data_IF_372618372737
#
_entry.id   IF_372618372737
#
_cell.length_a   1.000
_cell.length_b   1.000
_cell.length_c   1.000
_cell.angle_alpha   90.00
_cell.angle_beta   90.00
_cell.angle_gamma   90.00
#
_symmetry.space_group_name_H-M   'P 1'
#
loop_
_entity.id
_entity.type
_entity.pdbx_description
1 polymer ?
#
# COMPACT_ATOMS: atom_id res chain seq x y z
N UNK A 1 -42.77 28.23 14.27
CA UNK A 1 -42.02 27.18 13.50
C UNK A 1 -42.04 26.24 12.57
N UNK A 2 -43.56 25.91 11.85
CA UNK A 2 -44.15 25.26 10.96
C UNK A 2 -44.35 25.39 9.63
N UNK A 3 -43.30 26.14 9.00
CA UNK A 3 -43.68 26.53 7.79
C UNK A 3 -42.24 26.18 6.99
N UNK A 4 -41.54 25.45 7.37
CA UNK A 4 -40.46 25.32 6.61
C UNK A 4 -40.19 23.84 6.11
N UNK A 5 -40.93 23.31 6.96
CA UNK A 5 -41.16 21.53 6.00
C UNK A 5 -42.18 21.78 4.99
N UNK A 6 -43.25 22.72 4.70
CA UNK A 6 -43.90 22.32 4.02
C UNK A 6 -43.42 22.42 2.40
N UNK A 7 -42.57 23.71 2.23
CA UNK A 7 -42.14 23.88 1.18
C UNK A 7 -40.55 22.89 0.67
N UNK A 8 -40.25 22.20 1.68
CA UNK A 8 -39.30 21.19 0.99
C UNK A 8 -39.98 20.48 0.70
N UNK A 9 -40.94 19.73 1.10
CA UNK A 9 -41.99 18.38 0.86
C UNK A 9 -42.29 18.81 -0.48
N UNK A 10 -42.87 20.12 -0.76
CA UNK A 10 -43.63 20.07 -1.81
C UNK A 10 -42.67 19.93 -3.20
N UNK A 11 -41.28 20.46 -2.84
CA UNK A 11 -40.06 20.86 -3.99
C UNK A 11 -39.55 19.92 -4.30
N UNK A 12 -39.77 18.48 -3.38
CA UNK A 12 -39.64 17.12 -2.99
C UNK A 12 -40.58 16.24 -4.31
N UNK A 13 -41.54 16.36 -3.76
CA UNK A 13 -42.97 16.17 -4.48
C UNK A 13 -42.64 16.70 -6.46
N UNK A 14 -42.29 17.96 -6.66
CA UNK A 14 -42.27 18.30 -7.93
C UNK A 14 -41.15 18.15 -8.92
N UNK A 15 -40.18 18.01 -7.94
CA UNK A 15 -38.82 17.05 -8.39
C UNK A 15 -39.02 15.71 -8.65
N UNK A 16 -39.61 14.54 -7.74
CA UNK A 16 -39.86 13.34 -7.94
C UNK A 16 -41.03 13.23 -9.20
N UNK A 17 -41.89 14.18 -9.09
CA UNK A 17 -42.59 14.07 -10.66
C UNK A 17 -42.01 14.15 -12.16
N UNK A 18 -41.26 15.36 -11.92
CA UNK A 18 -40.05 15.67 -13.08
C UNK A 18 -39.36 14.74 -14.28
N UNK A 19 -38.87 13.89 -13.40
CA UNK A 19 -38.28 12.41 -14.05
C UNK A 19 -38.71 10.84 -13.48
N UNK A 20 -40.10 11.02 -13.82
CA UNK A 20 -40.69 9.71 -12.88
C UNK A 20 -39.78 8.90 -13.15
N UNK A 21 -39.20 7.89 -15.00
CA UNK A 21 -38.39 6.88 -14.83
C UNK A 21 -37.07 6.74 -14.32
N UNK A 22 -35.98 7.78 -13.63
CA UNK A 22 -34.85 8.07 -12.88
C UNK A 22 -35.31 7.65 -11.15
N UNK A 23 -36.68 8.53 -11.07
CA UNK A 23 -36.69 8.15 -9.65
C UNK A 23 -37.35 6.58 -9.40
N UNK A 24 -37.68 6.11 -10.39
CA UNK A 24 -38.12 4.37 -10.41
C UNK A 24 -37.42 3.50 -10.12
N UNK A 25 -36.32 3.73 -11.23
CA UNK A 25 -34.59 3.57 -11.43
C UNK A 25 -34.03 3.50 -9.82
N UNK A 26 -33.86 4.59 -9.06
CA UNK A 26 -32.95 5.12 -8.16
C UNK A 26 -34.45 4.29 -6.60
N UNK A 27 -35.40 4.37 -6.97
CA UNK A 27 -36.33 3.57 -5.75
C UNK A 27 -36.12 2.00 -5.81
N UNK A 28 -36.14 1.24 -7.07
CA UNK A 28 -35.98 -0.17 -7.34
C UNK A 28 -34.41 -0.56 -6.49
N UNK A 29 -33.62 0.66 -7.28
CA UNK A 29 -32.22 0.32 -6.89
C UNK A 29 -31.92 0.30 -5.30
N UNK A 30 -32.56 1.11 -4.40
CA UNK A 30 -32.43 1.69 -3.18
C UNK A 30 -32.71 0.44 -2.52
N UNK A 31 -34.20 -0.28 -2.67
CA UNK A 31 -35.06 -1.14 -2.27
C UNK A 31 -33.84 -2.75 -2.25
N UNK A 32 -33.34 -2.79 -4.02
CA UNK A 32 -32.28 -3.84 -4.13
C UNK A 32 -31.20 -4.21 -3.05
N UNK A 33 -30.92 -2.78 -2.76
CA UNK A 33 -29.74 -2.63 -2.07
C UNK A 33 -29.93 -2.59 -0.14
N UNK A 34 -31.17 -2.12 -0.06
CA UNK A 34 -31.49 -2.83 1.31
C UNK A 34 -32.14 -4.18 1.40
N UNK A 35 -32.29 -4.95 0.68
CA UNK A 35 -32.75 -6.40 0.72
C UNK A 35 -31.44 -7.02 0.32
N UNK A 36 -30.67 -6.90 -0.44
CA UNK A 36 -29.41 -7.20 -0.19
C UNK A 36 -28.75 -7.20 0.78
N UNK A 37 -28.20 -5.96 1.20
CA UNK A 37 -27.87 -5.61 2.75
C UNK A 37 -28.24 -6.54 4.00
N UNK A 38 -29.75 -6.81 3.98
CA UNK A 38 -30.46 -7.43 4.95
C UNK A 38 -30.60 -8.89 5.08
N UNK A 39 -30.26 -9.39 3.46
CA UNK A 39 -29.93 -10.90 3.13
C UNK A 39 -28.10 -10.91 3.82
N UNK A 40 -27.42 -10.24 3.23
CA UNK A 40 -25.83 -10.86 3.99
C UNK A 40 -25.48 -10.19 5.23
N UNK A 41 -26.90 -9.69 5.83
CA UNK A 41 -26.42 -8.97 7.33
C UNK A 41 -27.01 -10.68 7.93
N UNK A 42 -28.13 -10.55 7.91
CA UNK A 42 -29.04 -12.22 7.99
C UNK A 42 -27.97 -13.10 8.10
N UNK A 43 -27.12 -13.58 6.93
CA UNK A 43 -26.30 -14.52 6.87
C UNK A 43 -24.96 -14.64 7.67
N UNK A 44 -24.56 -13.43 7.45
CA UNK A 44 -23.59 -12.86 8.45
C UNK A 44 -23.62 -13.40 10.35
N UNK A 45 -24.90 -13.24 10.68
CA UNK A 45 -24.95 -13.29 12.00
C UNK A 45 -25.63 -14.17 12.15
N UNK A 46 -26.43 -15.10 11.41
CA UNK A 46 -27.54 -16.14 12.09
C UNK A 46 -27.02 -17.62 11.04
N UNK A 47 -26.03 -17.21 9.87
CA UNK A 47 -25.59 -18.59 9.03
C UNK A 47 -24.35 -18.94 8.76
N UNK A 48 -24.02 -18.03 9.21
CA UNK A 48 -21.73 -18.07 8.52
C UNK A 48 -21.22 -19.13 10.01
N UNK A 49 -20.32 -19.50 9.83
CA UNK A 49 -19.93 -20.42 10.76
C UNK A 49 -18.35 -20.08 10.46
N UNK A 50 -18.48 -18.96 11.93
CA UNK A 50 -16.90 -17.91 11.96
C UNK A 50 -15.52 -18.87 12.34
N UNK A 51 -16.13 -20.12 12.42
CA UNK A 51 -14.75 -21.28 13.22
C UNK A 51 -13.70 -21.10 12.74
N UNK A 52 -14.00 -21.33 11.20
CA UNK A 52 -12.65 -21.38 10.72
C UNK A 52 -11.97 -19.78 10.41
N UNK A 53 -12.63 -18.82 10.76
CA UNK A 53 -11.63 -17.59 10.92
C UNK A 53 -10.88 -17.63 12.56
N UNK A 54 -11.81 -17.91 13.16
CA UNK A 54 -11.41 -17.55 14.33
C UNK A 54 -10.29 -18.73 15.04
N UNK A 55 -10.78 -20.04 14.69
CA UNK A 55 -9.44 -21.15 15.11
C UNK A 55 -8.39 -20.81 14.28
N UNK A 56 -7.89 -20.27 13.02
CA UNK A 56 -7.17 -19.82 12.25
C UNK A 56 -6.39 -18.54 12.33
N UNK A 57 -6.75 -17.75 13.83
CA UNK A 57 -6.15 -16.52 13.80
C UNK A 57 -4.45 -15.89 13.92
N UNK A 58 -4.43 -17.00 14.57
CA UNK A 58 -2.88 -17.01 14.70
C UNK A 58 -2.42 -17.67 13.06
N UNK A 59 -2.38 -18.22 12.12
CA UNK A 59 -1.90 -18.18 11.10
C UNK A 59 -1.89 -17.28 10.43
N UNK A 60 -3.33 -16.88 10.29
CA UNK A 60 -3.94 -15.63 9.61
C UNK A 60 -2.72 -14.43 10.02
N UNK A 61 -2.26 -14.17 11.12
CA UNK A 61 -1.17 -13.13 11.56
C UNK A 61 0.36 -13.44 11.51
N UNK A 62 0.71 -14.51 11.52
CA UNK A 62 2.23 -14.85 11.77
C UNK A 62 2.54 -15.83 10.65
N UNK A 63 1.54 -16.82 9.87
CA UNK A 63 1.55 -17.32 9.36
C UNK A 63 2.20 -18.66 10.19
N UNK A 64 3.29 -19.63 9.27
CA UNK A 64 3.76 -20.98 9.78
C UNK A 64 5.05 -20.41 10.51
N UNK A 65 5.31 -19.16 11.53
CA UNK A 65 6.30 -18.67 12.36
C UNK A 65 6.20 -19.48 13.65
N UNK A 66 7.42 -20.07 14.30
CA UNK A 66 6.91 -20.40 15.77
C UNK A 66 6.04 -20.09 16.32
N UNK A 67 5.60 -20.36 17.21
CA UNK A 67 4.34 -19.81 18.33
C UNK A 67 5.36 -19.67 19.11
N UNK A 68 6.63 -19.90 20.08
CA UNK A 68 7.14 -19.39 21.18
C UNK A 68 7.78 -17.89 20.42
N UNK A 69 8.02 -17.98 18.98
CA UNK A 69 8.64 -16.74 18.78
C UNK A 69 7.63 -15.80 18.50
N UNK A 70 6.20 -15.75 18.74
CA UNK A 70 5.51 -15.00 17.87
C UNK A 70 5.58 -13.66 18.18
N UNK A 71 6.38 -12.99 19.70
CA UNK A 71 6.74 -11.71 20.35
C UNK A 71 7.19 -11.28 19.46
N UNK A 72 8.20 -12.11 18.31
CA UNK A 72 9.01 -10.99 17.54
C UNK A 72 8.35 -10.16 16.34
N UNK A 73 7.49 -11.10 15.59
CA UNK A 73 6.55 -10.05 14.78
C UNK A 73 5.59 -9.10 15.33
N UNK A 74 5.21 -10.07 16.68
CA UNK A 74 4.20 -9.12 17.38
C UNK A 74 4.56 -7.66 17.84
N UNK A 75 6.17 -7.72 18.51
CA UNK A 75 7.13 -6.31 18.76
C UNK A 75 6.92 -5.79 17.26
N UNK A 76 7.32 -6.15 15.99
CA UNK A 76 7.66 -5.39 15.04
C UNK A 76 6.30 -4.52 14.73
N UNK A 77 4.54 -5.07 14.94
CA UNK A 77 3.82 -4.74 14.41
C UNK A 77 3.39 -3.25 15.41
N UNK A 78 3.69 -3.71 16.98
CA UNK A 78 3.82 -2.77 17.98
C UNK A 78 4.42 -1.30 17.39
N UNK A 79 5.17 -1.72 16.86
CA UNK A 79 6.30 -0.51 16.67
C UNK A 79 6.03 -0.10 15.49
N UNK A 80 5.36 -0.70 14.25
CA UNK A 80 4.82 -0.15 13.18
C UNK A 80 3.36 1.15 13.69
N UNK A 81 2.47 -0.02 14.61
CA UNK A 81 1.33 1.07 15.01
C UNK A 81 2.10 2.20 15.53
N UNK A 82 2.86 1.89 17.07
CA UNK A 82 3.46 3.56 17.70
C UNK A 82 3.72 4.54 16.42
N UNK A 83 4.98 3.82 15.45
CA UNK A 83 4.95 5.11 14.97
C UNK A 83 4.12 5.84 13.96
N UNK A 84 3.13 4.74 13.71
CA UNK A 84 1.82 5.80 12.75
C UNK A 84 1.13 6.52 13.87
N UNK A 85 0.72 6.14 15.01
CA UNK A 85 0.33 6.59 15.92
C UNK A 85 0.92 7.89 16.00
N UNK A 86 2.15 8.16 16.32
CA UNK A 86 2.81 9.29 16.65
C UNK A 86 2.91 10.02 14.91
N UNK A 87 2.70 9.40 14.11
CA UNK A 87 2.95 10.45 12.82
C UNK A 87 1.37 10.88 12.68
N UNK A 88 0.70 10.48 13.28
CA UNK A 88 -0.99 11.03 13.27
C UNK A 88 -1.28 11.69 14.06
N UNK A 89 -0.73 11.59 15.83
CA UNK A 89 -1.06 12.59 16.88
C UNK A 89 -0.02 12.83 17.43
N UNK A 90 1.16 12.72 17.03
CA UNK A 90 2.12 12.56 17.75
C UNK A 90 2.64 14.09 18.70
N UNK A 91 3.33 14.47 19.57
CA UNK A 91 3.66 15.21 20.12
C UNK A 91 3.87 16.48 19.43
N UNK A 92 3.76 17.46 19.82
CA UNK A 92 4.36 19.05 19.82
C UNK A 92 5.65 19.27 19.20
N UNK A 93 6.15 18.06 19.62
CA UNK A 93 7.94 18.23 19.93
C UNK A 93 8.87 18.12 18.54
N UNK A 94 9.23 19.07 18.18
CA UNK A 94 9.91 19.31 16.95
C UNK A 94 10.79 18.94 16.67
N UNK A 95 11.93 18.60 17.38
CA UNK A 95 12.44 17.26 16.93
C UNK A 95 12.07 15.80 16.29
N UNK A 96 11.12 15.51 17.09
CA UNK A 96 10.86 14.02 17.10
C UNK A 96 9.96 14.29 15.28
N UNK A 97 8.96 15.16 15.39
CA UNK A 97 8.67 15.40 13.87
C UNK A 97 9.46 15.40 12.90
N UNK A 98 10.54 16.16 12.79
CA UNK A 98 11.56 16.45 11.68
C UNK A 98 12.33 14.97 11.22
N UNK A 99 12.27 14.33 12.28
CA UNK A 99 13.01 12.64 12.49
C UNK A 99 12.09 12.02 11.76
N UNK A 100 11.15 12.08 11.66
CA UNK A 100 9.89 10.38 11.70
C UNK A 100 10.28 9.77 10.60
N UNK A 101 10.72 10.25 9.67
CA UNK A 101 11.22 9.48 7.87
C UNK A 101 12.17 8.48 8.87
N UNK A 102 12.99 8.79 9.68
CA UNK A 102 13.80 7.98 9.78
C UNK A 102 13.32 7.21 10.90
N UNK A 103 12.76 6.95 11.56
CA UNK A 103 11.69 6.29 12.50
C UNK A 103 11.40 5.10 11.34
N UNK A 104 10.37 6.05 10.54
CA UNK A 104 9.62 5.05 9.40
C UNK A 104 10.99 3.60 8.76
N UNK A 105 11.84 4.39 8.68
CA UNK A 105 12.87 3.82 8.13
C UNK A 105 13.55 3.03 8.31
N UNK A 106 13.65 2.81 9.79
CA UNK A 106 14.36 2.17 10.78
C UNK A 106 13.48 0.84 11.04
N UNK A 107 12.03 0.97 10.77
CA UNK A 107 11.03 -0.25 11.03
C UNK A 107 11.22 -1.47 10.51
N UNK A 108 11.86 -1.14 9.14
CA UNK A 108 11.84 -2.38 8.16
C UNK A 108 13.03 -2.82 8.52
N UNK A 109 14.46 -2.48 8.79
CA UNK A 109 15.56 -3.49 8.73
C UNK A 109 15.04 -3.95 10.33
N UNK A 110 14.42 -3.25 11.46
CA UNK A 110 13.82 -4.17 12.88
C UNK A 110 13.23 -5.55 12.51
N UNK A 111 12.12 -4.98 11.82
CA UNK A 111 11.04 -6.00 11.03
C UNK A 111 12.18 -6.92 10.61
N UNK A 112 13.17 -6.98 9.70
CA UNK A 112 13.76 -8.15 9.11
C UNK A 112 14.57 -8.72 10.27
N UNK A 113 15.46 -8.19 11.24
CA UNK A 113 16.21 -8.50 12.26
C UNK A 113 15.47 -9.46 13.35
N UNK A 114 13.97 -8.94 13.52
CA UNK A 114 12.89 -9.26 14.35
C UNK A 114 12.88 -10.91 13.80
N UNK A 115 12.46 -11.11 12.51
CA UNK A 115 11.77 -12.06 11.76
C UNK A 115 13.07 -13.42 11.59
N UNK A 116 14.24 -12.52 10.65
CA UNK A 116 15.32 -13.60 10.55
C UNK A 116 16.14 -14.28 12.03
N UNK A 117 16.37 -13.20 12.78
CA UNK A 117 16.92 -14.00 14.16
C UNK A 117 18.68 -13.21 13.93
N UNK A 118 18.71 -12.49 14.92
CA UNK A 118 19.88 -11.74 14.53
C UNK A 118 20.79 -11.87 16.10
N UNK A 119 21.98 -11.49 16.49
CA UNK A 119 22.56 -11.80 17.56
C UNK A 119 22.02 -12.32 19.08
N UNK A 120 21.97 -13.90 19.18
CA UNK A 120 20.97 -13.81 20.34
C UNK A 120 20.09 -14.45 20.27
N UNK A 121 19.21 -14.59 18.99
CA UNK A 121 17.51 -14.93 18.58
C UNK A 121 17.64 -16.27 17.69
N UNK A 122 17.13 -17.55 17.83
CA UNK A 122 16.99 -18.44 17.36
C UNK A 122 17.02 -17.96 15.43
N UNK A 123 17.63 -18.13 14.42
CA UNK A 123 17.19 -17.99 13.18
C UNK A 123 16.05 -18.74 12.63
N UNK A 124 15.13 -17.62 12.54
CA UNK A 124 13.71 -18.71 11.37
C UNK A 124 13.76 -18.34 9.88
N UNK A 125 13.62 -19.59 9.44
CA UNK A 125 13.88 -19.47 7.81
C UNK A 125 12.73 -18.23 7.53
N UNK A 126 12.99 -18.01 5.99
CA UNK A 126 12.14 -17.21 5.43
C UNK A 126 10.94 -18.05 5.04
N UNK A 127 10.84 -19.47 5.29
CA UNK A 127 9.57 -19.91 4.33
C UNK A 127 8.03 -19.90 5.39
N UNK A 128 9.02 -19.75 6.88
CA UNK A 128 7.89 -19.55 7.87
C UNK A 128 7.20 -18.62 8.31
N UNK A 129 8.20 -17.57 7.27
CA UNK A 129 7.45 -16.07 6.89
C UNK A 129 5.96 -16.05 6.74
N UNK A 130 4.90 -15.98 7.29
CA UNK A 130 3.37 -15.66 6.46
C UNK A 130 2.45 -15.29 6.53
N UNK A 131 1.64 -15.26 6.93
CA UNK A 131 -0.17 -14.38 6.90
C UNK A 131 0.43 -12.88 6.62
N UNK A 132 -0.77 -12.27 7.54
CA UNK A 132 -0.14 -10.43 7.65
C UNK A 132 1.52 -10.24 8.19
N UNK A 133 1.66 -10.77 8.54
CA UNK A 133 3.48 -10.55 8.88
C UNK A 133 4.18 -10.70 7.43
N UNK A 134 3.70 -11.74 6.85
CA UNK A 134 4.66 -11.44 5.18
C UNK A 134 3.76 -10.65 4.43
N UNK A 135 2.69 -10.55 4.55
CA UNK A 135 2.13 -8.89 3.74
C UNK A 135 2.64 -7.55 4.28
N UNK A 136 2.90 -7.28 5.24
CA UNK A 136 3.34 -6.13 5.43
C UNK A 136 4.66 -6.34 5.52
N UNK A 137 5.60 -7.35 5.74
CA UNK A 137 6.91 -6.90 5.17
C UNK A 137 7.19 -7.27 3.83
N UNK A 138 6.39 -7.64 3.00
CA UNK A 138 6.90 -7.45 1.62
C UNK A 138 6.39 -6.01 1.36
N UNK A 139 5.44 -5.67 1.91
CA UNK A 139 4.86 -3.95 1.29
C UNK A 139 5.44 -3.16 2.01
N UNK A 140 6.01 -3.15 2.71
CA UNK A 140 7.18 -2.03 3.61
C UNK A 140 8.57 -2.28 3.15
N UNK A 141 9.11 -3.47 2.72
CA UNK A 141 10.35 -3.33 2.08
C UNK A 141 10.37 -2.57 0.94
N UNK A 142 9.48 -3.40 -0.13
CA UNK A 142 8.71 -2.58 -1.13
C UNK A 142 8.78 -1.22 -1.17
N UNK A 143 8.49 -0.22 -0.40
CA UNK A 143 8.23 0.53 -0.24
C UNK A 143 9.22 1.50 -0.20
N UNK A 144 10.44 0.86 0.92
CA UNK A 144 11.66 1.74 1.58
C UNK A 144 12.28 1.67 0.55
N UNK A 145 12.71 0.79 -0.79
CA UNK A 145 13.33 1.02 -1.60
C UNK A 145 12.79 1.20 -3.00
N UNK A 146 11.60 1.49 -2.81
CA UNK A 146 11.19 1.51 -4.42
C UNK A 146 10.87 3.54 -4.45
N UNK A 147 11.03 4.00 -3.31
CA UNK A 147 10.93 5.45 -3.46
C UNK A 147 12.46 6.27 -3.64
N UNK A 148 13.43 5.36 -3.27
CA UNK A 148 14.83 6.01 -3.63
C UNK A 148 14.62 5.52 -4.98
N UNK A 149 15.10 4.47 -5.14
CA UNK A 149 14.95 3.85 -7.19
C UNK A 149 14.20 4.73 -7.69
N UNK A 150 12.80 5.27 -7.37
CA UNK A 150 11.86 6.13 -8.42
C UNK A 150 12.24 7.93 -8.37
N UNK A 151 12.82 8.14 -7.17
CA UNK A 151 13.53 9.24 -7.34
C UNK A 151 14.74 9.17 -8.26
N UNK A 152 15.89 8.80 -7.90
CA UNK A 152 16.50 8.62 -8.70
C UNK A 152 15.97 8.29 -10.12
N UNK A 153 15.66 7.53 -10.60
CA UNK A 153 14.75 7.15 -11.70
C UNK A 153 13.99 8.32 -12.61
N UNK A 154 13.49 9.51 -11.72
CA UNK A 154 12.72 10.49 -12.52
C UNK A 154 13.96 11.11 -12.19
N UNK A 155 14.68 11.52 -11.57
CA UNK A 155 16.21 12.51 -11.74
C UNK A 155 16.69 12.20 -13.16
N UNK A 156 17.24 11.04 -13.22
CA UNK A 156 17.68 10.14 -14.89
C UNK A 156 17.55 10.71 -15.87
N UNK A 157 15.71 10.40 -15.49
CA UNK A 157 14.93 10.50 -16.92
C UNK A 157 15.01 12.24 -17.40
N UNK A 158 15.49 13.24 -16.53
CA UNK A 158 15.27 14.53 -16.74
C UNK A 158 17.11 14.87 -16.77
N UNK A 159 17.83 13.62 -16.75
CA UNK A 159 19.35 14.28 -17.44
C UNK A 159 19.57 14.93 -18.67
N UNK A 160 20.61 15.76 -18.85
CA UNK A 160 21.11 16.21 -20.04
C UNK A 160 21.93 15.09 -20.76
N UNK A 161 22.50 13.57 -19.94
CA UNK A 161 23.35 12.70 -20.64
C UNK A 161 22.29 11.55 -21.21
N UNK A 162 22.41 11.91 -22.49
CA UNK A 162 21.18 11.02 -23.39
C UNK A 162 21.14 9.76 -22.98
N UNK A 163 22.31 8.71 -23.01
CA UNK A 163 22.15 7.52 -22.32
C UNK A 163 21.55 7.00 -21.11
N UNK A 164 21.57 7.90 -20.09
CA UNK A 164 20.97 8.23 -18.69
C UNK A 164 19.59 8.49 -18.81
N UNK A 165 19.54 9.47 -19.77
CA UNK A 165 18.16 9.77 -19.86
C UNK A 165 17.20 8.51 -21.08
N UNK A 166 17.70 7.83 -21.72
CA UNK A 166 16.69 7.21 -22.80
C UNK A 166 16.82 5.64 -21.84
N UNK A 167 17.82 5.56 -21.05
CA UNK A 167 17.71 3.79 -20.64
C UNK A 167 16.73 3.91 -19.22
N UNK A 168 16.62 5.54 -18.89
CA UNK A 168 15.79 5.35 -17.59
C UNK A 168 14.38 5.65 -17.93
N UNK A 169 14.54 6.25 -19.08
CA UNK A 169 13.04 6.51 -20.32
C UNK A 169 12.46 4.62 -20.43
N UNK A 170 13.32 4.24 -21.13
CA UNK A 170 12.84 2.55 -21.06
C UNK A 170 12.63 1.74 -20.33
N UNK A 171 13.09 1.83 -19.35
CA UNK A 171 12.87 0.97 -18.03
C UNK A 171 11.68 1.68 -17.78
N UNK A 172 11.50 3.20 -17.25
CA UNK A 172 10.36 3.01 -16.98
C UNK A 172 8.99 3.20 -18.15
N UNK A 173 8.69 3.27 -19.03
CA UNK A 173 7.67 2.79 -20.04
C UNK A 173 7.56 1.62 -20.46
N UNK A 174 8.45 0.33 -20.07
CA UNK A 174 8.69 -0.84 -20.10
C UNK A 174 7.67 -1.51 -18.87
N UNK A 175 8.60 -0.85 -17.64
CA UNK A 175 7.56 -1.45 -16.36
C UNK A 175 5.96 -1.10 -16.09
N UNK A 176 5.88 0.01 -16.93
CA UNK A 176 4.61 0.51 -16.75
C UNK A 176 3.23 -0.16 -18.01
N UNK A 177 4.13 -0.12 -19.16
CA UNK A 177 3.21 -1.48 -20.42
C UNK A 177 3.47 -2.48 -19.82
N UNK A 178 3.92 -3.80 -18.86
CA UNK A 178 4.05 -4.92 -18.59
C UNK A 178 2.99 -4.72 -17.29
N UNK A 179 1.84 -6.33 -17.47
CA UNK A 179 1.48 -6.45 -16.19
C UNK A 179 2.33 -7.39 -14.95
N UNK A 180 1.46 -6.19 -14.03
CA UNK A 180 2.47 -6.62 -12.87
C UNK A 180 2.39 -8.10 -12.54
N UNK A 181 2.05 -9.12 -12.84
CA UNK A 181 1.78 -10.44 -12.32
C UNK A 181 2.19 -11.15 -13.51
N UNK A 182 2.83 -10.88 -15.07
CA UNK A 182 3.94 -10.81 -15.63
C UNK A 182 5.51 -10.23 -14.86
N UNK A 183 5.44 -9.61 -14.49
CA UNK A 183 6.88 -9.37 -13.83
C UNK A 183 7.22 -9.78 -12.86
N UNK A 184 6.33 -10.59 -11.64
CA UNK A 184 6.18 -11.24 -10.49
C UNK A 184 6.29 -13.01 -10.97
N UNK A 185 5.56 -13.13 -11.98
CA UNK A 185 5.78 -14.24 -12.79
C UNK A 185 7.42 -14.68 -13.11
N UNK A 186 7.73 -13.50 -14.02
CA UNK A 186 9.33 -14.02 -14.45
C UNK A 186 10.44 -13.83 -13.21
N UNK A 187 10.14 -12.80 -12.26
CA UNK A 187 10.98 -12.42 -11.21
C UNK A 187 10.95 -14.22 -10.21
N UNK A 188 10.01 -14.64 -10.10
CA UNK A 188 9.79 -15.80 -8.73
C UNK A 188 9.86 -16.88 -9.78
N UNK A 189 9.34 -17.06 -11.34
CA UNK A 189 9.93 -19.11 -11.83
C UNK A 189 11.22 -18.53 -13.21
N UNK A 190 11.30 -17.37 -13.31
CA UNK A 190 12.37 -17.46 -14.79
C UNK A 190 13.33 -17.20 -14.20
N UNK A 191 13.43 -16.14 -13.51
CA UNK A 191 14.83 -15.42 -12.48
C UNK A 191 15.95 -16.75 -12.25
N UNK A 192 15.17 -17.48 -11.39
CA UNK A 192 16.16 -18.82 -11.53
C UNK A 192 16.69 -19.61 -12.34
N UNK A 193 16.14 -20.00 -13.46
CA UNK A 193 16.62 -20.53 -14.21
C UNK A 193 17.80 -19.74 -15.04
N UNK A 194 18.53 -18.33 -14.88
CA UNK A 194 19.18 -17.75 -15.47
C UNK A 194 20.43 -17.30 -14.05
N UNK A 195 19.71 -18.05 -12.81
CA UNK A 195 21.29 -17.83 -12.11
C UNK A 195 22.14 -18.86 -11.88
N UNK A 196 23.42 -18.75 -11.96
CA UNK A 196 24.01 -20.09 -11.39
C UNK A 196 23.47 -21.08 -10.98
N UNK A 197 24.60 -22.48 -10.93
CA UNK A 197 23.97 -23.29 -9.97
C UNK A 197 24.65 -22.44 -8.61
N UNK A 198 23.75 -23.38 -7.54
CA UNK A 198 24.20 -23.01 -6.50
C UNK A 198 23.94 -21.82 -5.96
N UNK A 199 23.21 -20.57 -6.73
CA UNK A 199 22.72 -19.50 -6.28
C UNK A 199 21.08 -19.14 -5.88
N UNK A 200 20.95 -19.67 -5.07
CA UNK A 200 19.71 -19.32 -4.54
C UNK A 200 19.03 -18.30 -3.84
N UNK A 201 18.32 -17.53 -5.04
CA UNK A 201 17.51 -16.01 -3.75
C UNK A 201 16.35 -16.70 -3.52
N UNK A 202 15.98 -16.33 -2.16
CA UNK A 202 14.87 -16.96 -1.58
C UNK A 202 13.46 -16.25 -2.18
N UNK A 203 12.50 -17.19 -1.51
CA UNK A 203 11.60 -16.76 -3.19
C UNK A 203 10.40 -14.65 -2.16
N UNK A 204 11.29 -15.02 -0.90
CA UNK A 204 10.32 -13.55 -0.32
C UNK A 204 11.25 -12.49 -0.61
N UNK A 205 12.88 -12.94 -0.74
CA UNK A 205 13.27 -11.47 -1.54
C UNK A 205 13.22 -11.37 -2.88
N UNK A 206 13.03 -12.51 -3.64
CA UNK A 206 12.83 -12.07 -5.49
C UNK A 206 11.13 -11.46 -5.51
N UNK A 207 9.95 -11.87 -4.44
CA UNK A 207 9.22 -11.13 -4.38
C UNK A 207 9.30 -9.28 -3.98
N UNK A 208 10.12 -9.01 -3.19
CA UNK A 208 10.38 -7.77 -2.99
C UNK A 208 11.47 -6.96 -3.73
N UNK A 209 12.11 -7.99 -4.60
CA UNK A 209 12.96 -7.32 -5.58
C UNK A 209 11.62 -6.83 -6.78
N UNK A 210 10.77 -7.69 -7.06
CA UNK A 210 10.33 -7.51 -8.18
C UNK A 210 9.02 -6.76 -8.33
N UNK A 211 8.33 -6.28 -6.58
CA UNK A 211 7.58 -5.70 -6.45
C UNK A 211 8.79 -3.82 -6.61
N UNK A 212 9.82 -4.05 -5.52
CA UNK A 212 10.46 -2.63 -5.76
C UNK A 212 11.03 -1.76 -6.69
N UNK A 213 11.02 -2.86 -8.32
CA UNK A 213 11.62 -2.54 -9.76
C UNK A 213 10.31 -1.88 -10.30
N UNK A 214 8.77 -2.70 -10.31
CA UNK A 214 8.12 -2.05 -10.54
C UNK A 214 7.47 -1.22 -10.09
N UNK A 215 7.28 -1.03 -8.58
CA UNK A 215 6.80 -0.10 -8.05
C UNK A 215 7.41 1.53 -8.10
N UNK A 216 8.70 1.29 -8.30
CA UNK A 216 9.67 2.52 -8.42
C UNK A 216 9.23 3.08 -10.04
N UNK A 217 9.01 2.33 -10.93
CA UNK A 217 8.61 3.19 -11.91
C UNK A 217 7.24 3.67 -12.15
N UNK A 218 6.42 3.27 -11.33
CA UNK A 218 5.12 3.96 -11.42
C UNK A 218 5.73 5.33 -10.44
N UNK A 219 6.59 4.93 -9.50
CA UNK A 219 6.40 6.07 -8.28
C UNK A 219 7.96 7.29 -9.08
N UNK A 220 8.33 7.49 -10.34
CA UNK A 220 9.28 8.03 -11.00
C UNK A 220 8.15 8.77 -11.92
N UNK A 221 7.39 8.62 -12.45
CA UNK A 221 6.42 9.22 -13.19
C UNK A 221 5.16 9.76 -11.96
N UNK A 222 5.05 9.52 -11.05
CA UNK A 222 4.67 10.06 -10.62
C UNK A 222 5.24 11.44 -9.93
N UNK A 223 6.58 11.09 -9.44
CA UNK A 223 7.30 12.30 -9.16
C UNK A 223 7.69 13.31 -10.51
N UNK A 224 7.63 12.54 -11.49
CA UNK A 224 7.60 13.43 -13.35
C UNK A 224 6.72 14.31 -13.11
N UNK A 225 5.49 14.14 -12.61
CA UNK A 225 4.57 14.74 -13.02
C UNK A 225 4.66 15.71 -11.97
N UNK A 226 5.28 15.77 -10.47
CA UNK A 226 4.92 16.33 -9.68
C UNK A 226 6.43 17.42 -10.42
N UNK A 227 7.19 16.97 -10.69
CA UNK A 227 8.34 17.99 -10.96
C UNK A 227 8.06 19.10 -12.42
N UNK A 228 7.11 18.59 -13.03
CA UNK A 228 6.41 19.07 -14.04
C UNK A 228 5.31 20.41 -13.81
N UNK A 229 4.72 20.64 -12.30
CA UNK A 229 3.89 21.08 -11.87
C UNK A 229 4.24 22.58 -11.19
N UNK A 230 6.19 22.49 -11.11
CA UNK A 230 6.12 23.42 -10.26
C UNK A 230 6.69 24.53 -11.35
N UNK A 231 6.56 25.43 -10.82
CA UNK A 231 6.65 26.79 -12.34
C UNK A 231 8.29 26.99 -12.55
N UNK A 232 8.87 27.53 -13.81
CA UNK A 232 9.72 27.84 -13.57
C UNK A 232 10.57 28.84 -12.96
N UNK A 233 9.65 30.19 -12.43
CA UNK A 233 10.28 31.54 -11.95
C UNK A 233 11.10 31.06 -10.67
N UNK A 234 10.72 29.65 -9.74
CA UNK A 234 11.29 29.02 -9.22
C UNK A 234 12.53 28.63 -9.22
N UNK A 235 12.76 28.24 -10.59
CA UNK A 235 14.41 27.57 -11.00
C UNK A 235 15.29 28.92 -10.99
N UNK A 236 14.72 29.84 -11.79
CA UNK A 236 15.22 31.17 -12.49
C UNK A 236 15.77 31.84 -11.23
N UNK A 237 14.57 32.33 -10.29
CA UNK A 237 14.91 32.79 -8.78
C UNK A 237 16.38 32.02 -7.77
N UNK A 238 16.66 30.72 -7.91
CA UNK A 238 17.32 30.07 -7.27
C UNK A 238 18.58 30.45 -8.11
N UNK A 239 18.61 30.13 -9.45
CA UNK A 239 20.00 30.43 -10.46
C UNK A 239 19.68 31.80 -10.14
N UNK A 240 19.60 33.22 -9.81
CA UNK A 240 19.74 34.11 -10.11
C UNK A 240 20.33 34.98 -8.12
N UNK A 241 20.23 33.47 -7.27
CA UNK A 241 20.60 32.75 -6.20
C UNK A 241 21.94 32.84 -6.39
N UNK A 242 22.92 32.32 -7.36
CA UNK A 242 23.84 31.57 -7.42
C UNK A 242 23.96 30.07 -7.12
N UNK A 243 22.64 29.92 -7.51
CA UNK A 243 22.58 27.74 -6.84
C UNK A 243 23.02 27.04 -8.32
N UNK A 244 23.54 25.82 -8.06
CA UNK A 244 23.94 25.00 -9.30
C UNK A 244 22.86 24.38 -9.44
N UNK A 245 22.76 23.48 -10.90
CA UNK A 245 21.65 22.82 -11.17
C UNK A 245 21.61 21.71 -10.21
N UNK A 246 22.21 21.12 -9.46
CA UNK A 246 22.55 19.90 -7.99
C UNK A 246 21.94 20.72 -6.57
N UNK A 247 21.98 21.74 -6.59
CA UNK A 247 21.81 22.66 -5.27
C UNK A 247 19.87 22.77 -5.83
N UNK A 248 19.72 23.18 -6.99
CA UNK A 248 18.65 23.64 -7.12
C UNK A 248 17.26 22.20 -7.42
N UNK A 249 18.22 21.02 -8.05
CA UNK A 249 17.45 19.77 -7.38
C UNK A 249 17.34 19.53 -6.01
N UNK A 250 17.64 19.51 -5.66
CA UNK A 250 17.99 18.59 -3.84
C UNK A 250 17.07 19.71 -2.98
N UNK A 251 17.65 20.74 -3.10
CA UNK A 251 16.57 22.00 -2.17
C UNK A 251 15.83 22.61 -2.22
N UNK A 252 15.20 22.25 -3.74
CA UNK A 252 13.71 23.31 -4.18
C UNK A 252 12.97 22.21 -5.17
N UNK A 253 13.43 21.95 -5.80
CA UNK A 253 12.41 20.93 -6.70
C UNK A 253 12.04 19.63 -6.08
N UNK A 254 13.17 18.70 -5.73
CA UNK A 254 12.81 17.42 -5.31
C UNK A 254 12.00 17.47 -3.79
N UNK A 255 12.07 18.39 -3.13
CA UNK A 255 11.14 18.21 -1.91
C UNK A 255 9.81 18.84 -2.16
N UNK A 256 9.52 20.00 -3.35
CA UNK A 256 8.31 20.63 -3.43
C UNK A 256 7.62 19.32 -4.69
N UNK A 257 8.38 18.55 -5.31
CA UNK A 257 7.79 17.43 -6.47
C UNK A 257 7.45 16.50 -5.65
N UNK A 258 8.16 16.19 -4.62
CA UNK A 258 7.47 14.47 -3.60
C UNK A 258 5.94 15.22 -2.90
N UNK A 259 6.19 16.42 -2.33
CA UNK A 259 5.02 16.89 -1.79
C UNK A 259 3.83 17.06 -2.52
N UNK A 260 3.70 17.40 -4.30
CA UNK A 260 2.94 17.59 -5.33
C UNK A 260 2.34 15.83 -5.46
N UNK A 261 3.38 15.34 -5.49
CA UNK A 261 3.55 13.56 -5.96
C UNK A 261 2.82 12.58 -4.67
N UNK A 262 2.69 13.46 -3.32
CA UNK A 262 2.01 12.52 -2.31
C UNK A 262 1.52 11.90 -2.49
N UNK A 263 -0.12 12.17 -2.83
CA UNK A 263 -1.11 11.42 -3.25
C UNK A 263 -0.98 10.52 -4.24
N UNK A 264 -0.53 10.87 -5.36
CA UNK A 264 -0.02 9.58 -6.10
C UNK A 264 0.51 8.48 -5.94
N UNK A 265 1.95 8.92 -4.96
CA UNK A 265 2.90 7.77 -4.22
C UNK A 265 2.09 6.84 -3.55
N UNK A 266 0.68 7.70 -2.39
CA UNK A 266 0.27 6.73 -1.74
C UNK A 266 -1.00 5.83 -2.28
N UNK A 267 -1.26 6.50 -3.42
CA UNK A 267 -2.27 5.32 -3.98
C UNK A 267 -1.35 4.03 -4.63
N UNK A 268 -0.20 4.06 -4.74
CA UNK A 268 0.98 3.25 -4.95
C UNK A 268 1.01 2.56 -4.10
N UNK A 269 1.57 2.86 -3.08
CA UNK A 269 1.46 2.30 -1.73
C UNK A 269 0.49 1.55 -1.35
N UNK A 270 -0.60 2.08 -0.83
CA UNK A 270 -2.09 1.37 -1.09
C UNK A 270 -2.58 0.42 -2.23
N UNK A 271 -2.03 0.07 -3.19
CA UNK A 271 -2.05 -0.36 -4.48
C UNK A 271 -1.17 -1.79 -4.34
N UNK A 272 0.01 -1.69 -4.29
CA UNK A 272 0.79 -2.63 -3.15
C UNK A 272 0.50 -3.80 -2.49
N UNK A 273 -0.05 -2.70 -1.06
CA UNK A 273 -0.21 -3.79 -0.43
C UNK A 273 -1.22 -4.53 -1.23
N UNK A 274 -2.21 -4.12 -1.59
CA UNK A 274 -3.36 -5.38 -2.38
C UNK A 274 -3.10 -5.56 -3.35
N UNK A 275 -1.30 -5.59 -4.12
CA UNK A 275 -1.25 -6.45 -5.07
C UNK A 275 -0.62 -7.69 -4.70
N UNK A 276 0.12 -7.38 -3.31
CA UNK A 276 0.82 -8.48 -2.66
C UNK A 276 0.17 -9.81 -2.78
N UNK A 277 -1.37 -9.96 -2.85
CA UNK A 277 -2.30 -11.37 -2.71
C UNK A 277 -1.81 -11.78 -4.05
N UNK A 278 -1.10 -11.35 -5.14
CA UNK A 278 -0.42 -11.90 -6.05
C UNK A 278 0.07 -13.00 -6.43
N UNK A 279 0.99 -12.60 -4.81
CA UNK A 279 1.99 -13.63 -4.38
C UNK A 279 1.48 -15.27 -3.98
N UNK A 280 0.19 -14.88 -3.57
CA UNK A 280 -0.41 -16.43 -3.57
C UNK A 280 -0.85 -17.51 -4.34
N UNK A 281 -1.03 -16.67 -6.19
CA UNK A 281 -1.24 -17.55 -6.96
C UNK A 281 0.71 -18.04 -7.10
N UNK A 282 1.61 -17.61 -7.02
CA UNK A 282 2.80 -18.23 -6.75
C UNK A 282 3.45 -18.91 -5.69
N UNK A 283 2.40 -19.37 -4.77
CA UNK A 283 2.87 -19.92 -3.82
C UNK A 283 3.59 -19.36 -2.64
N UNK A 284 3.40 -18.13 -2.64
CA UNK A 284 3.89 -17.45 -0.77
C UNK A 284 2.79 -17.33 -0.08
N UNK A 285 2.45 -18.18 1.13
CA UNK A 285 1.63 -18.59 2.02
C UNK A 285 1.75 -16.54 2.70
N UNK A 286 1.12 -15.24 1.88
CA UNK A 286 1.00 -13.99 2.77
C UNK A 286 -0.43 -14.34 2.66
N UNK A 287 -1.56 -13.39 3.08
CA UNK A 287 -2.71 -13.38 3.92
C UNK A 287 -3.55 -13.84 2.89
N UNK A 288 -3.86 -13.64 1.08
CA UNK A 288 -4.20 -14.37 1.08
C UNK A 288 -4.14 -15.86 0.47
N UNK A 289 -2.77 -16.28 0.43
CA UNK A 289 -2.19 -17.43 0.60
C UNK A 289 -2.56 -18.66 1.83
N UNK A 290 -2.48 -18.21 2.94
CA UNK A 290 -3.23 -18.72 4.35
C UNK A 290 -4.25 -18.76 4.10
N UNK A 291 -5.31 -17.88 3.52
CA UNK A 291 -6.43 -18.19 3.14
C UNK A 291 -7.25 -19.03 2.27
N UNK A 292 -6.07 -19.25 1.39
CA UNK A 292 -6.27 -20.46 0.28
C UNK A 292 -5.83 -22.05 1.29
N UNK A 293 -4.54 -22.01 1.72
CA UNK A 293 -4.32 -23.17 2.64
C UNK A 293 -5.52 -23.55 4.00
N UNK A 294 -6.27 -22.88 3.99
CA UNK A 294 -7.23 -22.77 5.78
C UNK A 294 -8.52 -23.56 4.76
N UNK A 295 -8.77 -23.28 3.25
CA UNK A 295 -9.82 -23.77 2.38
C UNK A 295 -9.28 -24.78 2.00
N UNK A 296 -8.45 -25.16 2.06
CA UNK A 296 -7.73 -26.70 1.34
C UNK A 296 -7.89 -27.90 2.43
N UNK A 297 -8.00 -27.17 3.83
CA UNK A 297 -8.01 -28.29 4.50
C UNK A 297 -9.76 -28.61 4.54
N UNK A 298 -9.44 -30.09 4.81
CA UNK A 298 -11.22 -30.78 4.87
C UNK A 298 -12.02 -30.39 6.08
N UNK A 299 -11.62 -30.12 7.06
CA UNK A 299 -12.30 -29.49 8.15
C UNK A 299 -13.04 -28.43 7.79
N UNK A 300 -12.68 -27.65 6.58
CA UNK A 300 -12.94 -26.26 6.45
C UNK A 300 -13.96 -25.63 5.05
N UNK A 301 -14.42 -27.01 4.30
CA UNK A 301 -14.86 -27.40 2.76
C UNK A 301 -16.08 -26.33 3.14
N UNK A 302 -16.44 -25.93 2.17
CA UNK A 302 -17.78 -24.96 2.13
C UNK A 302 -17.68 -23.40 2.89
N UNK A 303 -16.51 -23.23 3.64
CA UNK A 303 -16.70 -21.87 4.20
C UNK A 303 -15.92 -20.91 3.59
N UNK A 304 -15.83 -20.87 2.34
CA UNK A 304 -15.42 -20.01 0.95
C UNK A 304 -15.63 -18.56 1.61
N UNK A 305 -16.94 -18.15 1.85
CA UNK A 305 -17.67 -16.82 1.80
C UNK A 305 -17.08 -16.00 3.19
N UNK A 306 -17.22 -17.12 4.18
CA UNK A 306 -16.54 -16.78 5.57
C UNK A 306 -15.31 -16.22 5.22
N UNK A 307 -14.51 -17.22 4.85
CA UNK A 307 -12.80 -16.57 4.32
C UNK A 307 -12.55 -15.54 4.20
N UNK A 308 -13.16 -15.57 2.50
CA UNK A 308 -13.06 -14.39 1.64
C UNK A 308 -13.48 -12.88 2.13
N UNK A 309 -14.11 -12.78 2.82
CA UNK A 309 -15.49 -11.90 3.85
C UNK A 309 -14.52 -11.17 4.92
N UNK A 310 -13.27 -12.21 5.73
CA UNK A 310 -12.62 -12.02 6.76
C UNK A 310 -11.62 -11.41 6.04
N UNK A 311 -11.22 -11.91 4.95
CA UNK A 311 -10.16 -11.35 4.00
C UNK A 311 -10.36 -9.92 3.34
N UNK A 312 -11.10 -10.10 2.66
CA UNK A 312 -11.52 -8.33 2.05
C UNK A 312 -11.79 -7.33 3.52
N UNK A 313 -12.45 -7.75 4.64
CA UNK A 313 -12.47 -6.73 5.72
C UNK A 313 -11.15 -6.76 6.07
N UNK A 314 -10.47 -7.76 6.46
CA UNK A 314 -8.15 -7.39 6.91
C UNK A 314 -8.11 -6.34 6.07
N UNK A 315 -8.14 -6.88 4.61
CA UNK A 315 -7.52 -5.55 3.25
C UNK A 315 -8.02 -4.80 3.34
N UNK A 316 -9.54 -4.43 3.55
CA UNK A 316 -10.17 -2.92 3.38
C UNK A 316 -9.38 -2.20 4.96
N UNK A 317 -9.51 -2.79 5.98
CA UNK A 317 -8.91 -1.90 7.03
C UNK A 317 -7.89 -1.66 7.10
N UNK A 318 -6.79 -1.89 6.91
CA UNK A 318 -5.40 -1.91 6.64
C UNK A 318 -5.50 -1.06 5.29
N UNK A 319 -5.72 -1.20 4.20
CA UNK A 319 -5.89 0.08 3.20
C UNK A 319 -6.48 1.59 3.61
N UNK A 320 -7.63 1.44 4.36
CA UNK A 320 -8.67 2.55 4.86
C UNK A 320 -7.31 3.25 6.01
N UNK A 321 -6.73 2.44 6.36
CA UNK A 321 -5.74 3.17 7.95
C UNK A 321 -4.89 3.76 6.96
N UNK A 322 -4.12 3.39 5.90
CA UNK A 322 -3.05 3.71 5.18
C UNK A 322 -3.77 4.58 4.26
N UNK A 323 -5.03 4.92 4.32
CA UNK A 323 -5.43 6.17 3.18
C UNK A 323 -5.36 7.33 4.33
N UNK A 324 -6.37 6.87 5.10
CA UNK A 324 -6.23 7.79 6.90
C UNK A 324 -4.61 8.65 6.92
N UNK A 325 -3.71 7.82 7.01
CA UNK A 325 -2.47 8.26 7.53
C UNK A 325 -2.25 9.65 6.52
N UNK A 326 -2.36 8.90 5.19
CA UNK A 326 -1.98 9.78 3.86
C UNK A 326 -2.75 11.14 4.28
N UNK A 327 -3.86 11.11 3.92
CA UNK A 327 -4.98 12.29 4.50
C UNK A 327 -4.01 13.22 4.93
N UNK A 328 -3.91 12.88 6.79
CA UNK A 328 -3.48 13.50 7.43
C UNK A 328 -1.75 14.02 7.32
N UNK A 329 -1.09 12.87 6.74
CA UNK A 329 0.43 13.90 5.86
C UNK A 329 0.24 14.66 5.32
N UNK A 330 -0.81 14.58 4.04
CA UNK A 330 -1.19 15.68 2.78
C UNK A 330 -1.48 17.02 3.68
N UNK A 331 -2.50 16.73 4.67
CA UNK A 331 -3.12 18.12 4.75
C UNK A 331 -1.96 18.59 6.11
N UNK A 332 -1.19 18.58 6.20
CA UNK A 332 0.17 19.31 7.02
C UNK A 332 1.32 19.36 6.46
N UNK A 333 1.28 18.61 4.71
CA UNK A 333 2.29 19.14 3.88
C UNK A 333 1.81 20.23 2.94
N UNK A 334 0.68 20.63 2.73
CA UNK A 334 0.14 21.72 2.31
C UNK A 334 0.52 23.10 3.08
N UNK A 335 1.28 23.96 3.10
CA UNK A 335 1.24 25.26 2.95
C UNK A 335 0.53 25.81 2.59
N UNK A 336 -0.26 26.93 3.30
CA UNK A 336 -1.67 27.45 3.51
C UNK A 336 -1.87 27.56 1.67
N UNK A 337 -3.14 27.32 0.97
CA UNK A 337 -3.30 28.15 0.17
C UNK A 337 -3.60 29.72 0.48
N UNK A 338 -2.78 30.43 0.57
CA UNK A 338 -2.88 31.70 0.81
C UNK A 338 -1.86 32.51 -0.18
N UNK A 339 -2.39 32.95 -1.39
CA UNK A 339 -1.95 34.00 -2.65
C UNK A 339 -2.97 34.28 -2.91
#
# INVERSE_FOLDING_TARGET
MNNLNTHSFKKLKKFLKSKPKYNFFNFIFFVFSILLTLKISTWIFFKSNWKVVTSNLNLYAFGSFPINEQWRPTLWFLSLLSITFITVYGPKWNWLRKNLIFGWMGTVPLGIYLLNGGLGLVPVMTRHWGGLTLTILITSCSILFSLPIGIVLALCRRSSMFLIQKLSSFYIDVMRAVPLIAVLFFGQLLIPLFLPVGLEIERVWRAIIAFTLFVSAYIAEDIRGGLQSIPNNQIEAAKSLGLNKYQVNIFILIPQALRVALPAITNQLIGLFQNTSLMSILGLMELLGVSRSILANPEFIGQYIEVYIWLASVYWLFCTVMAFVSKKLEQRMTINKGF
#
